data_IF_633259939038
#
_entry.id   IF_633259939038
#
_cell.length_a   1.000
_cell.length_b   1.000
_cell.length_c   1.000
_cell.angle_alpha   90.00
_cell.angle_beta   90.00
_cell.angle_gamma   90.00
#
_symmetry.space_group_name_H-M   'P 1'
#
loop_
_entity.id
_entity.type
_entity.pdbx_description
1 polymer ?
#
# COMPACT_ATOMS: atom_id res chain seq x y z
N UNK A 1 -6.77 17.64 9.46
CA UNK A 1 -6.82 16.53 8.55
C UNK A 1 -7.99 16.24 8.55
N UNK A 2 -8.88 15.55 9.36
CA UNK A 2 -10.41 14.79 9.37
C UNK A 2 -11.22 15.94 8.58
N UNK A 3 -11.25 17.38 9.49
CA UNK A 3 -12.20 18.17 8.74
C UNK A 3 -12.32 18.32 7.23
N UNK A 4 -10.58 18.01 6.99
CA UNK A 4 -10.32 18.32 5.52
C UNK A 4 -11.24 16.75 4.59
N UNK A 5 -10.85 15.78 5.18
CA UNK A 5 -11.14 15.21 4.06
C UNK A 5 -13.19 14.68 4.75
N UNK A 6 -13.57 15.49 5.40
CA UNK A 6 -15.11 15.25 5.58
C UNK A 6 -15.70 16.61 4.86
N UNK A 7 -14.87 17.81 5.00
CA UNK A 7 -15.63 18.55 3.90
C UNK A 7 -14.70 18.24 2.52
N UNK A 8 -14.04 17.66 2.01
CA UNK A 8 -13.44 17.07 0.55
C UNK A 8 -14.51 16.15 -0.03
N UNK A 9 -15.49 15.48 0.62
CA UNK A 9 -16.56 14.71 -0.29
C UNK A 9 -17.50 15.21 -0.48
N UNK A 10 -17.91 14.32 -1.57
CA UNK A 10 -19.32 15.17 -2.42
C UNK A 10 -20.50 13.67 -1.99
N UNK A 11 -21.74 13.86 -1.44
CA UNK A 11 -22.49 13.03 -1.20
C UNK A 11 -23.22 12.74 -2.69
N UNK A 12 -22.96 11.53 -3.11
CA UNK A 12 -23.80 11.10 -4.51
C UNK A 12 -25.21 10.38 -4.14
N UNK A 13 -25.99 10.24 -5.30
CA UNK A 13 -27.20 9.89 -5.25
C UNK A 13 -27.72 8.71 -4.61
N UNK A 14 -26.55 7.63 -4.25
CA UNK A 14 -27.62 6.77 -3.82
C UNK A 14 -26.49 6.91 -1.51
N UNK A 15 -26.48 7.92 -1.84
CA UNK A 15 -25.98 8.12 -0.17
C UNK A 15 -24.51 7.55 0.54
N UNK A 16 -23.55 7.55 -0.65
CA UNK A 16 -22.32 7.42 -0.14
C UNK A 16 -21.71 9.01 -0.69
N UNK A 17 -20.42 8.58 -0.13
CA UNK A 17 -19.58 9.94 -0.22
C UNK A 17 -18.23 9.85 -1.23
N UNK A 18 -18.45 10.50 -2.58
CA UNK A 18 -17.49 10.49 -3.68
C UNK A 18 -16.45 11.60 -3.46
N UNK A 19 -15.00 10.85 -3.42
CA UNK A 19 -13.74 11.52 -3.59
C UNK A 19 -13.59 11.88 -4.83
N UNK A 20 -13.60 13.11 -5.83
CA UNK A 20 -13.66 13.16 -7.04
C UNK A 20 -11.96 14.11 -7.39
N UNK A 21 -11.39 13.95 -8.82
CA UNK A 21 -10.76 14.66 -9.33
C UNK A 21 -9.33 14.59 -8.72
N UNK A 22 -9.19 13.37 -8.40
CA UNK A 22 -7.98 13.25 -7.54
C UNK A 22 -6.05 12.72 -8.48
N UNK A 23 -5.23 13.05 -7.95
CA UNK A 23 -3.89 11.89 -8.77
C UNK A 23 -4.30 11.02 -7.88
N UNK A 24 -3.86 9.66 -8.19
CA UNK A 24 -3.94 8.28 -7.37
C UNK A 24 -2.73 8.17 -7.22
N UNK A 25 -2.49 7.07 -5.70
CA UNK A 25 -1.12 6.72 -5.47
C UNK A 25 -0.10 6.16 -7.11
N UNK A 26 -0.70 5.53 -7.77
CA UNK A 26 -0.21 5.48 -9.04
C UNK A 26 -0.55 6.43 -9.86
N UNK A 27 0.12 7.39 -10.32
CA UNK A 27 0.56 8.79 -11.07
C UNK A 27 0.21 8.43 -12.32
N UNK A 28 0.42 7.53 -12.91
CA UNK A 28 -0.92 7.09 -14.70
C UNK A 28 -2.20 8.12 -14.44
N UNK A 29 -2.53 7.41 -12.74
CA UNK A 29 -4.17 7.79 -12.86
C UNK A 29 -4.31 9.08 -12.38
N UNK A 30 -4.55 9.92 -12.78
CA UNK A 30 -4.70 11.76 -12.62
C UNK A 30 -6.05 11.81 -13.62
N UNK A 31 -6.89 12.86 -12.63
CA UNK A 31 -8.46 13.44 -12.43
C UNK A 31 -9.24 12.52 -12.49
N UNK A 32 -8.95 11.40 -11.63
CA UNK A 32 -10.16 10.00 -11.52
C UNK A 32 -10.83 10.09 -9.85
N UNK A 33 -11.72 9.84 -10.19
CA UNK A 33 -12.69 9.68 -8.75
C UNK A 33 -12.86 8.50 -8.58
N UNK A 34 -13.11 8.76 -7.17
CA UNK A 34 -13.14 6.99 -5.82
C UNK A 34 -11.58 6.50 -6.19
N UNK A 35 -10.76 7.10 -5.94
CA UNK A 35 -9.68 6.39 -6.62
C UNK A 35 -8.88 5.24 -4.81
N UNK A 36 -8.89 4.00 -5.12
CA UNK A 36 -8.59 3.06 -3.98
C UNK A 36 -8.35 3.43 -2.82
N UNK A 37 -6.53 4.34 -3.08
CA UNK A 37 -5.55 4.71 -2.17
C UNK A 37 -6.36 5.23 -1.25
N UNK A 38 -6.59 6.67 -2.44
CA UNK A 38 -6.89 7.70 -1.50
C UNK A 38 -8.41 8.01 -0.94
N UNK A 39 -9.17 6.66 -0.90
CA UNK A 39 -10.46 6.53 -0.36
C UNK A 39 -10.01 5.83 0.84
N UNK A 40 -9.32 4.69 1.00
CA UNK A 40 -9.05 4.26 2.20
C UNK A 40 -8.03 4.75 2.87
N UNK A 41 -7.31 5.38 2.55
CA UNK A 41 -6.37 7.26 3.70
C UNK A 41 -7.21 7.68 3.84
N UNK A 42 -8.14 8.53 3.36
CA UNK A 42 -9.11 9.37 3.79
C UNK A 42 -10.02 8.22 5.00
N UNK A 43 -10.52 7.59 4.78
CA UNK A 43 -10.99 6.76 5.65
C UNK A 43 -10.17 6.38 6.98
N UNK A 44 -9.06 5.77 6.83
CA UNK A 44 -8.21 5.45 7.95
C UNK A 44 -8.13 6.77 8.80
N UNK A 45 -7.82 8.07 7.98
CA UNK A 45 -7.39 9.14 8.62
C UNK A 45 -8.72 9.93 9.87
N UNK A 46 -10.12 9.26 9.42
CA UNK A 46 -11.07 9.62 9.87
C UNK A 46 -11.58 8.74 11.21
N UNK A 47 -11.12 7.56 11.03
CA UNK A 47 -10.95 6.70 12.07
C UNK A 47 -10.42 6.84 12.98
N UNK A 48 -8.88 7.04 12.80
CA UNK A 48 -7.75 7.72 14.07
C UNK A 48 -7.84 9.02 14.62
N UNK A 49 -8.75 9.99 13.62
CA UNK A 49 -8.97 11.30 14.66
C UNK A 49 -10.36 10.83 15.17
N UNK A 50 -11.08 10.28 15.25
CA UNK A 50 -12.15 9.59 16.33
C UNK A 50 -11.58 8.96 17.04
N UNK A 51 -10.39 7.87 16.95
CA UNK A 51 -10.03 7.61 18.05
C UNK A 51 -9.12 8.33 19.02
N UNK A 52 -8.27 9.34 18.58
CA UNK A 52 -7.61 10.35 19.07
C UNK A 52 -8.45 11.28 19.87
N UNK A 53 -9.33 11.71 19.46
CA UNK A 53 -10.51 12.35 20.02
C UNK A 53 -10.84 11.89 21.33
N UNK A 54 -11.32 10.45 21.05
CA UNK A 54 -11.72 9.82 22.81
C UNK A 54 -10.53 9.82 23.34
N UNK A 55 -8.99 9.67 22.78
CA UNK A 55 -8.54 9.26 24.07
C UNK A 55 -7.68 10.80 25.08
N UNK A 56 -8.53 11.70 23.94
CA UNK A 56 -7.91 12.85 24.72
C UNK A 56 -8.81 13.81 25.36
N UNK A 57 -10.59 12.81 25.71
CA UNK A 57 -11.40 13.18 25.99
C UNK A 57 -12.22 14.29 25.35
N UNK A 58 -12.13 14.14 24.47
CA UNK A 58 -12.47 15.11 23.17
C UNK A 58 -14.09 14.24 22.38
N UNK A 59 -15.31 15.30 22.49
CA UNK A 59 -15.99 14.04 21.42
C UNK A 59 -15.79 14.60 19.90
N UNK A 60 -15.68 13.48 19.56
CA UNK A 60 -15.36 13.76 18.25
C UNK A 60 -16.57 13.95 17.37
N UNK A 61 -15.95 14.89 16.08
CA UNK A 61 -17.09 15.23 14.83
C UNK A 61 -17.72 13.76 14.52
N UNK A 62 -19.34 13.67 14.24
CA UNK A 62 -20.43 13.00 14.07
C UNK A 62 -20.23 12.37 12.53
N UNK A 63 -19.52 13.64 11.74
CA UNK A 63 -19.15 13.18 10.10
C UNK A 63 -18.19 12.37 9.94
N UNK A 64 -17.37 12.87 10.95
CA UNK A 64 -16.29 12.04 10.54
C UNK A 64 -15.99 10.43 10.35
N UNK A 65 -17.30 9.87 11.23
CA UNK A 65 -17.54 8.34 11.65
C UNK A 65 -18.40 8.49 9.99
N UNK A 66 -19.12 9.19 9.99
CA UNK A 66 -20.32 9.22 8.94
C UNK A 66 -19.60 9.19 7.50
N UNK A 67 -18.49 10.42 7.57
CA UNK A 67 -18.04 9.68 6.08
C UNK A 67 -17.15 8.54 5.82
N UNK A 68 -16.26 8.20 6.88
CA UNK A 68 -15.76 7.27 6.68
C UNK A 68 -16.04 5.42 6.44
N UNK A 69 -17.45 5.81 6.98
CA UNK A 69 -18.57 4.33 6.66
C UNK A 69 -19.25 4.81 5.64
N UNK A 70 -19.05 5.77 4.84
CA UNK A 70 -19.80 5.67 3.25
C UNK A 70 -18.68 5.91 2.37
N UNK A 71 -17.70 6.06 2.34
CA UNK A 71 -16.68 6.04 1.22
C UNK A 71 -16.74 4.95 0.74
N UNK A 72 -16.45 4.58 -0.40
CA UNK A 72 -16.79 3.13 -1.30
C UNK A 72 -15.00 2.91 -1.42
N UNK A 73 -14.91 1.30 -1.36
CA UNK A 73 -13.90 0.92 -2.17
C UNK A 73 -14.94 0.30 -2.93
N UNK A 74 -14.16 0.73 -4.39
CA UNK A 74 -15.06 -0.08 -5.30
C UNK A 74 -14.68 -1.82 -6.20
N UNK A 75 -15.17 -2.31 -6.75
CA UNK A 75 -14.82 -3.94 -7.09
C UNK A 75 -15.46 -4.21 -7.98
N UNK A 76 -14.54 -4.95 -9.05
CA UNK A 76 -15.14 -5.62 -9.95
C UNK A 76 -15.87 -7.03 -9.85
N UNK A 77 -16.67 -7.17 -10.65
CA UNK A 77 -17.91 -8.47 -10.51
C UNK A 77 -17.01 -9.87 -10.41
N UNK A 78 -15.82 -10.09 -10.70
CA UNK A 78 -14.96 -11.15 -9.86
C UNK A 78 -14.60 -10.47 -8.53
N UNK A 79 -14.81 -9.48 -7.64
CA UNK A 79 -14.51 -9.03 -6.54
C UNK A 79 -12.54 -8.78 -6.66
N UNK A 80 -12.27 -8.78 -7.64
CA UNK A 80 -10.84 -7.28 -7.52
C UNK A 80 -11.29 -6.38 -6.96
N UNK A 81 -10.48 -5.75 -6.62
CA UNK A 81 -10.72 -4.32 -5.93
C UNK A 81 -10.38 -3.32 -7.42
N UNK A 82 -11.08 -2.06 -7.32
CA UNK A 82 -10.43 -1.48 -8.78
C UNK A 82 -10.10 -0.38 -8.45
N UNK A 83 -9.04 0.20 -8.85
CA UNK A 83 -8.07 1.28 -8.74
C UNK A 83 -8.98 2.56 -8.42
N UNK A 84 -10.00 2.63 -9.56
CA UNK A 84 -11.25 4.14 -9.39
C UNK A 84 -12.07 4.02 -10.26
N UNK A 85 -12.93 4.99 -10.54
CA UNK A 85 -14.17 4.53 -10.68
C UNK A 85 -14.20 3.97 -12.29
N UNK A 86 -13.48 4.57 -13.19
CA UNK A 86 -13.27 4.46 -14.35
C UNK A 86 -12.07 3.18 -14.73
N UNK A 87 -11.68 2.51 -13.78
CA UNK A 87 -10.68 1.68 -13.98
C UNK A 87 -10.78 0.28 -14.85
N UNK A 88 -10.19 0.26 -15.88
CA UNK A 88 -10.63 -0.95 -16.58
C UNK A 88 -10.01 -1.74 -16.96
N UNK A 89 -8.40 -1.34 -15.97
CA UNK A 89 -7.40 -2.94 -16.30
C UNK A 89 -6.25 -2.46 -16.83
N UNK A 90 -6.26 -1.17 -16.81
CA UNK A 90 -4.80 -1.08 -17.37
C UNK A 90 -3.93 -0.62 -16.76
N UNK A 91 -2.34 -1.14 -17.45
CA UNK A 91 -1.04 -1.11 -16.52
C UNK A 91 -1.09 0.12 -15.54
N UNK A 92 -0.40 -0.37 -14.23
CA UNK A 92 0.21 0.74 -13.47
C UNK A 92 1.11 1.27 -13.26
N UNK A 93 1.81 2.22 -12.94
CA UNK A 93 2.79 2.85 -12.58
C UNK A 93 3.65 2.94 -11.43
N UNK A 94 2.99 2.78 -10.52
CA UNK A 94 2.84 2.73 -8.76
C UNK A 94 1.80 1.49 -8.49
N UNK A 95 2.20 0.85 -7.35
CA UNK A 95 1.27 0.16 -6.32
C UNK A 95 0.20 1.19 -5.66
N UNK A 96 -1.46 0.90 -6.11
CA UNK A 96 -2.30 2.07 -4.99
C UNK A 96 -3.21 0.96 -4.79
N UNK A 97 -3.81 0.01 -5.13
CA UNK A 97 -4.77 -1.11 -4.37
C UNK A 97 -4.03 -1.71 -3.39
N UNK A 98 -2.57 -2.21 -3.91
CA UNK A 98 -2.30 -3.36 -2.72
C UNK A 98 -1.52 -2.55 -1.98
N UNK A 99 -2.06 -1.43 -1.41
CA UNK A 99 -1.37 -0.63 -0.25
C UNK A 99 -2.55 -0.62 0.68
N UNK A 100 -3.52 -0.74 0.42
CA UNK A 100 -4.94 -0.95 1.17
C UNK A 100 -4.72 -2.22 1.86
N UNK A 101 -4.24 -3.65 1.38
CA UNK A 101 -3.79 -4.08 2.23
C UNK A 101 -2.35 -3.99 3.47
N UNK A 102 -1.62 -3.22 2.75
CA UNK A 102 -0.41 -3.30 3.58
C UNK A 102 -0.06 -1.64 2.93
N UNK A 103 0.50 -0.56 3.59
CA UNK A 103 0.06 -0.56 5.66
C UNK A 103 -0.89 -0.54 5.89
N UNK A 104 -2.31 0.03 5.34
CA UNK A 104 -3.64 0.74 5.05
C UNK A 104 -3.99 -0.34 6.44
N UNK A 105 -4.38 -1.39 5.93
CA UNK A 105 -5.32 -2.74 6.40
C UNK A 105 -6.57 -2.50 6.49
N UNK A 106 -6.72 -1.85 5.29
CA UNK A 106 -8.53 -2.14 5.29
C UNK A 106 -8.53 -2.94 4.33
N UNK A 107 -7.91 -3.79 3.56
CA UNK A 107 -8.41 -5.49 2.93
C UNK A 107 -7.38 -6.11 4.02
N UNK A 108 -8.04 -6.79 4.83
CA UNK A 108 -7.72 -8.12 5.78
C UNK A 108 -7.55 -9.30 5.44
N UNK A 109 -8.66 -9.69 4.53
CA UNK A 109 -8.93 -11.56 3.71
C UNK A 109 -7.71 -11.52 3.02
N UNK A 110 -6.74 -13.05 3.15
CA UNK A 110 -5.85 -13.45 2.62
C UNK A 110 -6.42 -13.79 1.69
N UNK A 111 -7.50 -13.69 0.80
CA UNK A 111 -7.88 -14.38 -0.60
C UNK A 111 -8.06 -13.31 -1.03
N UNK A 112 -8.79 -12.19 -0.66
CA UNK A 112 -8.97 -10.74 -1.55
C UNK A 112 -7.76 -10.18 -1.80
N UNK A 113 -6.49 -10.19 -0.87
CA UNK A 113 -5.25 -9.95 -0.77
C UNK A 113 -4.55 -10.77 -1.67
N UNK A 114 -4.63 -11.77 -1.69
CA UNK A 114 -4.24 -12.95 -2.48
C UNK A 114 -4.13 -12.22 -4.86
N UNK A 115 -5.39 -12.07 -4.54
CA UNK A 115 -6.56 -12.10 -5.96
C UNK A 115 -6.30 -10.55 -6.30
N UNK A 116 -5.93 -9.44 -5.32
CA UNK A 116 -5.89 -8.60 -5.92
C UNK A 116 -4.23 -8.09 -5.85
N UNK A 117 -3.65 -8.65 -5.63
CA UNK A 117 -1.87 -8.75 -5.54
C UNK A 117 -1.66 -9.51 -6.89
N UNK A 118 -2.28 -10.55 -7.03
CA UNK A 118 -2.10 -11.72 -8.58
C UNK A 118 -2.92 -10.96 -9.66
N UNK A 119 -3.90 -10.03 -9.63
CA UNK A 119 -4.25 -9.30 -10.73
C UNK A 119 -3.59 -8.14 -11.20
N UNK A 120 -3.03 -6.67 -10.10
CA UNK A 120 -2.34 -6.01 -10.11
C UNK A 120 -0.51 -6.62 -10.64
N UNK A 121 -0.23 -7.37 -10.14
CA UNK A 121 1.16 -7.79 -10.55
C UNK A 121 1.56 -8.15 -11.69
N UNK A 122 0.39 -8.31 -13.02
CA UNK A 122 0.39 -8.19 -14.45
C UNK A 122 -0.01 -7.56 -14.92
N UNK A 123 0.15 -5.88 -13.95
CA UNK A 123 -0.16 -4.73 -14.66
C UNK A 123 1.02 -3.79 -14.80
N UNK A 124 1.90 -4.20 -14.25
CA UNK A 124 3.12 -3.16 -13.69
C UNK A 124 4.34 -3.68 -15.64
N UNK A 125 4.08 -2.59 -16.30
CA UNK A 125 5.39 -3.04 -17.13
C UNK A 125 6.62 -3.10 -16.81
N UNK A 126 7.23 -4.26 -17.54
CA UNK A 126 8.40 -4.39 -17.10
C UNK A 126 9.88 -3.11 -17.51
N UNK A 127 9.44 -1.51 -18.16
CA UNK A 127 9.61 -0.98 -17.89
C UNK A 127 9.61 0.27 -17.78
N UNK A 128 10.20 1.26 -17.17
CA UNK A 128 9.81 2.49 -16.33
C UNK A 128 8.81 3.07 -15.59
N UNK A 129 9.09 1.76 -15.07
CA UNK A 129 8.15 2.20 -13.18
C UNK A 129 9.13 2.10 -12.19
N UNK A 130 8.56 2.75 -11.22
CA UNK A 130 9.58 2.86 -9.71
C UNK A 130 9.47 2.20 -8.91
N UNK A 131 11.05 1.67 -8.50
CA UNK A 131 11.26 0.17 -7.41
C UNK A 131 10.65 0.42 -6.22
N UNK A 132 9.83 0.82 -5.95
CA UNK A 132 8.92 0.36 -4.93
C UNK A 132 7.69 -0.03 -5.09
N UNK A 133 7.16 -0.44 -6.29
CA UNK A 133 5.70 -1.24 -6.38
C UNK A 133 6.16 -2.83 -5.59
N UNK A 134 7.76 -2.83 -6.62
CA UNK A 134 8.35 -4.30 -6.24
C UNK A 134 8.09 -4.52 -4.95
N UNK A 135 9.21 -3.60 -4.19
CA UNK A 135 8.70 -4.00 -2.87
C UNK A 135 7.59 -4.20 -2.10
N UNK A 136 6.27 -3.31 -2.40
CA UNK A 136 4.73 -3.97 -1.82
C UNK A 136 4.66 -5.14 -2.26
N UNK A 137 4.71 -5.39 -3.23
CA UNK A 137 4.57 -6.93 -3.77
C UNK A 137 5.64 -8.06 -2.79
N UNK A 138 6.86 -7.59 -2.78
CA UNK A 138 7.60 -8.58 -1.68
C UNK A 138 7.14 -8.86 -0.31
N UNK A 139 6.53 -7.55 0.58
CA UNK A 139 5.91 -7.49 1.79
C UNK A 139 4.24 -7.98 1.69
N UNK A 140 3.65 -8.67 0.82
CA UNK A 140 2.74 -8.66 0.47
C UNK A 140 2.50 -10.52 0.27
N UNK A 141 3.68 -10.90 -0.43
CA UNK A 141 3.70 -11.90 -0.65
C UNK A 141 4.13 -12.58 0.17
N UNK A 142 5.47 -11.95 1.15
CA UNK A 142 6.24 -12.63 2.24
C UNK A 142 5.12 -13.23 3.67
N UNK A 143 4.42 -12.13 3.67
CA UNK A 143 2.60 -12.01 4.58
C UNK A 143 1.86 -13.43 3.88
N UNK A 144 1.55 -13.64 2.45
CA UNK A 144 1.02 -14.71 2.48
C UNK A 144 1.31 -16.09 2.32
N UNK A 145 2.69 -16.11 2.84
CA UNK A 145 3.68 -17.34 3.02
C UNK A 145 4.36 -17.77 1.46
N UNK A 146 4.33 -16.79 0.77
CA UNK A 146 4.75 -17.35 -0.89
C UNK A 146 6.23 -17.00 -0.78
N UNK A 147 6.90 -17.68 -0.57
CA UNK A 147 8.97 -16.98 -0.37
C UNK A 147 9.58 -16.60 -1.73
N UNK A 148 8.80 -17.72 -2.88
CA UNK A 148 9.45 -17.72 -3.78
C UNK A 148 9.14 -16.53 -4.53
N UNK A 149 7.90 -15.97 -4.76
CA UNK A 149 7.10 -14.49 -5.62
C UNK A 149 8.19 -13.63 -4.87
N UNK A 150 7.80 -13.74 -3.46
CA UNK A 150 8.47 -12.59 -2.09
C UNK A 150 10.18 -12.16 -2.83
N UNK A 151 10.60 -13.35 -2.75
CA UNK A 151 11.96 -13.13 -3.26
C UNK A 151 12.40 -12.72 -5.13
N UNK A 152 11.46 -13.20 -5.82
CA UNK A 152 11.48 -12.73 -7.44
C UNK A 152 11.52 -11.14 -7.04
N UNK A 153 10.30 -10.56 -6.33
CA UNK A 153 10.13 -9.34 -6.33
C UNK A 153 10.89 -8.35 -5.43
N UNK A 154 11.70 -9.14 -4.53
CA UNK A 154 12.34 -8.33 -3.70
C UNK A 154 13.70 -7.94 -4.86
N UNK A 155 14.56 -8.91 -5.42
CA UNK A 155 14.97 -8.64 -5.64
C UNK A 155 15.36 -8.00 -6.94
N UNK A 156 13.93 -7.83 -7.87
CA UNK A 156 13.08 -6.87 -9.00
C UNK A 156 13.56 -5.60 -8.00
N UNK A 157 13.15 -5.41 -7.12
CA UNK A 157 13.33 -4.28 -5.97
C UNK A 157 14.35 -3.47 -6.21
N UNK A 158 15.55 -4.16 -6.47
CA UNK A 158 16.40 -3.35 -5.97
C UNK A 158 17.75 -2.86 -7.42
N UNK A 159 17.73 -4.71 -7.46
CA UNK A 159 19.07 -5.53 -8.79
C UNK A 159 19.41 -4.35 -9.71
N UNK A 160 18.07 -4.19 -10.51
CA UNK A 160 18.20 -3.75 -12.02
C UNK A 160 18.58 -1.81 -11.86
N UNK A 161 18.03 -1.49 -10.32
CA UNK A 161 17.68 -0.24 -9.83
C UNK A 161 19.21 0.57 -9.33
N UNK A 162 20.87 -0.52 -9.27
CA UNK A 162 21.91 -0.19 -8.26
C UNK A 162 23.02 0.65 -9.33
N UNK A 163 23.30 1.73 -9.30
CA UNK A 163 24.17 2.32 -9.95
C UNK A 163 25.74 2.25 -9.45
N UNK A 164 26.22 1.86 -10.56
CA UNK A 164 28.17 1.75 -10.06
C UNK A 164 28.19 3.18 -9.43
N UNK A 165 29.52 3.77 -8.67
CA UNK A 165 30.41 2.55 -8.06
C UNK A 165 29.58 2.42 -7.15
N UNK A 166 28.76 3.17 -6.05
CA UNK A 166 28.63 2.88 -4.29
C UNK A 166 27.23 1.66 -4.42
N UNK A 167 26.51 1.46 -5.71
CA UNK A 167 25.25 0.65 -5.49
C UNK A 167 23.86 1.49 -5.22
N UNK A 168 24.34 2.92 -5.23
CA UNK A 168 23.26 3.77 -5.38
C UNK A 168 21.85 3.57 -6.23
N UNK A 169 20.65 3.33 -5.31
CA UNK A 169 19.38 2.99 -6.04
C UNK A 169 18.39 4.07 -6.95
N UNK A 170 18.41 3.82 -8.02
CA UNK A 170 17.78 4.84 -9.31
C UNK A 170 16.20 4.43 -8.85
N UNK A 171 15.70 5.64 -9.31
CA UNK A 171 14.25 5.26 -9.09
C UNK A 171 13.37 4.19 -10.38
N UNK A 172 14.07 4.09 -11.33
CA UNK A 172 13.92 3.15 -12.66
C UNK A 172 14.67 2.31 -13.16
N UNK A 173 14.71 1.25 -13.49
CA UNK A 173 15.71 0.38 -14.40
C UNK A 173 16.72 1.32 -14.90
N UNK A 174 18.30 0.95 -14.52
CA UNK A 174 18.83 1.68 -15.53
C UNK A 174 19.05 3.06 -15.58
N UNK A 175 17.96 3.37 -15.00
CA UNK A 175 17.77 5.17 -14.34
C UNK A 175 19.21 6.28 -13.82
N UNK A 176 19.62 6.98 -14.32
CA UNK A 176 20.15 8.03 -13.64
C UNK A 176 20.01 8.84 -12.33
N UNK A 177 19.16 8.67 -12.05
CA UNK A 177 18.72 9.89 -11.09
C UNK A 177 18.91 8.67 -9.79
N UNK A 178 20.20 9.08 -8.86
CA UNK A 178 20.68 8.69 -7.72
C UNK A 178 19.53 8.55 -6.28
N UNK A 179 19.38 8.15 -5.35
CA UNK A 179 19.13 8.90 -4.23
C UNK A 179 17.78 8.35 -3.96
N UNK A 180 17.24 7.20 -4.52
CA UNK A 180 15.66 7.10 -4.45
C UNK A 180 14.96 6.90 -3.04
N UNK A 181 14.76 7.37 -2.44
CA UNK A 181 14.87 7.15 -0.93
C UNK A 181 13.54 6.56 -1.01
N UNK A 182 12.26 6.63 -2.06
CA UNK A 182 10.86 5.67 -1.70
C UNK A 182 11.10 4.29 -1.88
N UNK A 183 12.56 4.13 -2.68
CA UNK A 183 12.63 2.64 -2.97
C UNK A 183 13.52 2.54 -2.20
N UNK A 184 14.66 2.38 -1.49
CA UNK A 184 15.30 2.15 -0.32
C UNK A 184 14.24 2.33 0.80
N UNK A 185 13.77 2.75 0.88
CA UNK A 185 13.15 2.26 2.32
C UNK A 185 11.69 1.51 2.16
N UNK A 186 11.20 1.30 0.63
CA UNK A 186 10.69 0.19 0.78
C UNK A 186 11.37 -1.33 0.71
N UNK A 187 12.59 -1.23 0.35
CA UNK A 187 13.19 -2.40 0.63
C UNK A 187 13.52 -2.77 1.73
N UNK A 188 13.66 -1.59 2.37
CA UNK A 188 13.66 -2.11 3.68
C UNK A 188 12.19 -2.58 4.75
N UNK A 189 11.49 -1.54 4.09
CA UNK A 189 10.35 -1.79 4.60
C UNK A 189 9.76 -3.57 4.27
N UNK A 190 10.21 -4.05 3.02
CA UNK A 190 10.27 -5.85 2.89
C UNK A 190 10.90 -6.51 3.40
N UNK A 191 12.52 -5.76 3.66
CA UNK A 191 13.06 -6.76 5.18
C UNK A 191 12.38 -6.80 6.33
N UNK A 192 12.03 -5.76 7.04
CA UNK A 192 11.47 -5.88 8.22
C UNK A 192 9.83 -6.58 8.58
N UNK A 193 9.59 -5.62 7.62
CA UNK A 193 7.71 -6.01 7.60
C UNK A 193 7.01 -7.41 7.01
N UNK A 194 8.15 -7.23 6.30
CA UNK A 194 8.01 -8.46 5.02
C UNK A 194 8.31 -9.77 5.36
N UNK A 195 9.69 -10.27 5.07
CA UNK A 195 10.65 -11.33 5.60
C UNK A 195 10.59 -11.52 6.98
N UNK A 196 10.47 -10.19 7.78
CA UNK A 196 10.82 -10.23 9.29
C UNK A 196 9.29 -10.61 9.87
N UNK A 197 8.57 -10.33 9.55
CA UNK A 197 7.19 -10.46 9.57
C UNK A 197 6.89 -9.00 11.15
N UNK A 198 7.50 -7.97 10.94
CA UNK A 198 7.51 -6.92 12.11
C UNK A 198 5.90 -6.67 11.85
N UNK A 199 4.83 -6.19 13.08
CA UNK A 199 3.97 -5.22 12.77
C UNK A 199 3.82 -4.35 14.79
N UNK A 200 3.44 -3.15 13.99
CA UNK A 200 3.16 -2.03 14.53
C UNK A 200 1.68 -2.09 15.41
N UNK A 201 1.64 -2.69 16.73
CA UNK A 201 0.35 -2.29 17.07
C UNK A 201 0.64 -1.18 18.11
N UNK A 202 -1.03 -1.19 19.02
CA UNK A 202 -0.94 -0.49 20.24
C UNK A 202 -0.26 -0.70 21.31
N UNK A 203 0.08 -2.06 21.38
CA UNK A 203 0.85 -3.05 22.29
C UNK A 203 2.00 -2.90 21.77
N UNK A 204 2.59 -2.51 21.10
CA UNK A 204 4.34 -2.37 20.57
C UNK A 204 4.58 -3.23 19.28
N UNK A 205 5.07 -3.61 19.27
CA UNK A 205 6.15 -4.59 18.08
C UNK A 205 5.85 -5.76 17.86
N UNK A 206 4.82 -6.42 17.59
CA UNK A 206 5.04 -8.18 17.23
C UNK A 206 5.37 -8.64 16.02
N UNK A 207 5.10 -9.45 16.14
CA UNK A 207 6.31 -10.58 14.96
C UNK A 207 4.97 -11.62 14.70
N UNK A 208 4.59 -11.74 13.23
CA UNK A 208 3.49 -12.49 13.00
C UNK A 208 4.73 -13.79 12.07
N UNK A 209 3.55 -14.49 11.74
CA UNK A 209 4.44 -15.54 10.48
C UNK A 209 4.22 -15.28 9.41
N UNK A 210 5.64 -15.54 8.92
CA UNK A 210 5.78 -14.97 7.74
C UNK A 210 6.98 -16.31 7.08
N UNK A 211 7.53 -15.96 5.83
CA UNK A 211 8.42 -16.51 5.10
C UNK A 211 9.98 -16.44 4.83
N UNK A 212 10.72 -16.99 4.59
CA UNK A 212 11.82 -16.48 4.57
C UNK A 212 12.15 -17.30 3.28
N UNK A 213 13.30 -16.69 1.96
CA UNK A 213 13.63 -17.20 0.74
C UNK A 213 14.55 -18.67 1.34
N UNK A 214 14.26 -19.29 -0.09
CA UNK A 214 14.71 -20.27 0.47
C UNK A 214 16.14 -20.73 0.80
N UNK A 215 16.98 -19.64 -0.01
CA UNK A 215 18.50 -19.31 0.10
C UNK A 215 19.09 -18.50 1.77
N UNK A 216 18.05 -17.82 1.99
CA UNK A 216 18.45 -17.65 3.66
C UNK A 216 18.39 -18.60 4.88
N UNK A 217 19.53 -18.40 5.53
CA UNK A 217 19.34 -19.20 6.15
C UNK A 217 18.47 -18.99 7.88
N UNK A 218 18.97 -17.91 8.29
CA UNK A 218 18.22 -16.61 8.95
C UNK A 218 17.74 -15.31 8.88
N UNK A 219 17.17 -14.72 9.54
CA UNK A 219 17.24 -13.39 9.77
C UNK A 219 17.29 -12.54 10.75
N UNK A 220 17.88 -11.82 11.03
CA UNK A 220 17.89 -11.46 12.24
C UNK A 220 18.40 -9.84 12.49
N UNK A 221 16.75 -9.48 13.32
CA UNK A 221 16.62 -7.86 13.35
C UNK A 221 17.16 -7.38 14.96
N UNK A 222 17.91 -6.82 15.02
CA UNK A 222 17.97 -6.06 15.99
C UNK A 222 17.84 -4.49 16.82
N UNK A 223 17.75 -4.04 18.07
CA UNK A 223 17.47 -3.04 18.51
C UNK A 223 15.63 -2.78 18.02
N UNK A 224 14.99 -3.76 18.23
CA UNK A 224 13.35 -4.05 18.64
C UNK A 224 12.74 -3.87 18.92
N UNK A 225 11.99 -3.44 19.76
CA UNK A 225 11.06 -3.69 21.09
C UNK A 225 11.97 -3.66 22.21
N UNK A 226 13.16 -2.37 22.48
CA UNK A 226 13.61 -2.03 23.75
C UNK A 226 12.41 -0.95 24.79
#
# INVERSE_FOLDING_TARGET
TADFWASRVERNGVGKFDIKNVVAADEWAENVDNNAFTNAAAKANLQFATEAAKILGIVPDADWMNVANNIPILKFADAVTKEHATYNGEGIKQADVNLLSYPLKEIKDPVAIKRDLEYYEKRVPNEGTPAMTQAVFTTLYARLGNAEKAFHWFQDAYIPNLNPPFRVIAETKGGTNPYFATGAGGILQSVLMGFGGLEITPQGIIQIKTVLPKTWKSLTIMGVGV
#
